data_IF_303763688119
#
_entry.id   IF_303763688119
#
_cell.length_a   1.000
_cell.length_b   1.000
_cell.length_c   1.000
_cell.angle_alpha   90.00
_cell.angle_beta   90.00
_cell.angle_gamma   90.00
#
_symmetry.space_group_name_H-M   'P 1'
#
loop_
_entity.id
_entity.type
_entity.pdbx_description
1 polymer ?
#
# COMPACT_ATOMS: atom_id res chain seq x y z
N UNK A 1 -6.05 12.53 -2.93
CA UNK A 1 -4.91 11.39 -3.00
C UNK A 1 -5.38 10.17 -2.78
N UNK A 2 -5.38 8.80 -3.75
CA UNK A 2 -6.04 7.56 -3.86
C UNK A 2 -4.54 7.11 -3.01
N UNK A 3 -4.40 6.44 -1.51
CA UNK A 3 -3.05 6.31 -0.92
C UNK A 3 -3.14 4.80 -1.54
N UNK A 4 -2.31 4.78 -2.40
CA UNK A 4 -1.68 3.31 -2.77
C UNK A 4 -1.46 2.88 -1.59
N UNK A 5 -1.73 2.11 -0.82
CA UNK A 5 -0.97 0.88 0.37
C UNK A 5 0.08 -0.12 -0.57
N UNK A 6 1.04 0.02 -0.51
CA UNK A 6 2.18 -0.89 -0.62
C UNK A 6 2.18 -1.89 0.38
N UNK A 7 1.84 -2.76 -0.42
CA UNK A 7 1.49 -4.20 0.42
C UNK A 7 2.85 -4.75 0.52
N UNK A 8 3.28 -4.75 1.95
CA UNK A 8 4.71 -4.97 2.61
C UNK A 8 4.19 -5.65 3.72
N UNK A 9 3.70 -6.63 3.78
CA UNK A 9 4.16 -7.76 5.33
C UNK A 9 3.76 -6.89 6.38
N UNK A 10 2.90 -6.32 7.22
CA UNK A 10 2.42 -5.71 8.50
C UNK A 10 1.16 -5.82 9.02
N UNK A 11 -0.33 -6.81 8.98
CA UNK A 11 -1.08 -7.03 9.80
C UNK A 11 -0.85 -8.80 10.58
N UNK A 12 -1.35 -8.76 11.83
CA UNK A 12 -1.16 -10.23 12.13
C UNK A 12 -2.57 -10.42 12.84
N UNK A 13 -3.07 -11.53 12.04
CA UNK A 13 -4.03 -12.07 12.82
C UNK A 13 -3.41 -13.56 13.19
N UNK A 14 -3.01 -13.47 14.79
CA UNK A 14 -3.07 -15.05 15.02
C UNK A 14 -4.23 -15.94 16.10
N UNK A 15 -4.62 -16.82 14.93
CA UNK A 15 -5.50 -18.03 15.29
C UNK A 15 -5.04 -19.02 15.86
N UNK A 16 -5.04 -19.66 16.80
CA UNK A 16 -4.51 -20.51 17.41
C UNK A 16 -4.61 -21.75 15.90
N UNK A 17 -4.00 -22.26 15.65
CA UNK A 17 -3.27 -23.19 14.72
C UNK A 17 -3.63 -22.82 13.29
N UNK A 18 -3.79 -21.17 13.22
CA UNK A 18 -3.31 -20.76 11.60
C UNK A 18 -2.04 -20.54 11.62
N UNK A 19 -1.36 -20.81 10.28
CA UNK A 19 -0.24 -20.01 9.73
C UNK A 19 -0.69 -18.79 9.14
N UNK A 20 -0.06 -17.47 9.78
CA UNK A 20 0.38 -16.48 9.29
C UNK A 20 0.55 -16.46 8.06
N UNK A 21 -0.09 -15.95 7.03
CA UNK A 21 -0.29 -16.06 5.17
C UNK A 21 0.42 -14.76 5.15
N UNK A 22 0.67 -13.44 5.62
CA UNK A 22 1.01 -12.47 4.67
C UNK A 22 0.16 -11.36 5.65
N UNK A 23 1.08 -10.13 5.59
CA UNK A 23 0.51 -9.06 6.59
C UNK A 23 0.79 -7.60 5.81
N UNK A 24 -0.05 -6.16 5.99
CA UNK A 24 -0.15 -4.86 5.40
C UNK A 24 1.15 -3.78 5.96
N UNK A 25 2.51 -3.49 5.74
CA UNK A 25 3.14 -2.47 6.62
C UNK A 25 2.62 -0.82 5.78
N UNK A 26 1.81 -0.46 6.70
CA UNK A 26 1.62 0.93 6.61
C UNK A 26 3.04 2.05 6.61
N UNK A 27 3.79 1.92 7.60
CA UNK A 27 5.20 2.23 7.43
C UNK A 27 5.62 2.52 6.35
N UNK A 28 5.54 1.87 5.38
CA UNK A 28 6.04 1.58 3.97
C UNK A 28 4.96 1.84 2.60
N UNK A 29 4.18 2.77 3.12
CA UNK A 29 3.10 3.13 2.10
C UNK A 29 3.74 4.00 1.28
N UNK A 30 3.18 4.31 0.10
CA UNK A 30 3.54 5.58 -0.68
C UNK A 30 2.56 5.55 -2.11
N UNK A 31 2.17 7.33 -1.70
CA UNK A 31 1.96 7.96 -3.40
C UNK A 31 2.34 7.16 -4.50
N UNK A 32 1.17 6.99 -5.40
CA UNK A 32 1.70 6.18 -6.59
C UNK A 32 0.64 6.51 -7.38
N UNK A 33 1.10 7.22 -8.85
CA UNK A 33 -0.13 8.02 -10.22
C UNK A 33 -0.78 6.68 -10.23
N UNK A 34 -2.04 7.01 -10.68
CA UNK A 34 -2.50 5.45 -11.42
C UNK A 34 -1.88 5.03 -12.77
N UNK A 35 -1.20 6.10 -13.40
CA UNK A 35 -0.29 5.70 -14.43
C UNK A 35 0.62 4.64 -14.62
N UNK A 36 1.15 4.39 -13.22
CA UNK A 36 2.39 4.04 -12.99
C UNK A 36 1.69 2.57 -12.24
N UNK A 37 0.20 2.30 -12.31
CA UNK A 37 -0.64 1.15 -11.38
C UNK A 37 -0.95 0.05 -12.33
N UNK A 38 -0.35 -1.02 -12.62
CA UNK A 38 -0.81 -2.57 -13.09
C UNK A 38 -1.53 -3.23 -12.14
N UNK A 39 -2.73 -3.50 -13.12
CA UNK A 39 -4.55 -4.53 -12.40
C UNK A 39 -3.48 -5.98 -12.17
N UNK A 40 -2.69 -6.46 -11.02
CA UNK A 40 -2.46 -8.01 -11.07
C UNK A 40 -4.10 -8.67 -11.60
N UNK A 41 -4.37 -9.77 -12.23
CA UNK A 41 -5.33 -10.22 -12.83
C UNK A 41 -5.31 -11.80 -11.94
N UNK A 42 -5.83 -12.22 -11.10
CA UNK A 42 -5.18 -12.89 -10.33
C UNK A 42 -5.77 -14.21 -11.12
N UNK A 43 -7.13 -14.30 -11.91
CA UNK A 43 -7.68 -15.41 -12.58
C UNK A 43 -6.37 -15.55 -13.87
N UNK A 44 -5.49 -15.04 -14.17
CA UNK A 44 -4.72 -15.30 -15.29
C UNK A 44 -3.20 -16.16 -14.38
N UNK A 45 -3.05 -16.19 -13.39
CA UNK A 45 -1.78 -16.89 -12.57
C UNK A 45 -1.77 -18.22 -12.65
N UNK A 46 -1.19 -18.61 -13.63
CA UNK A 46 -0.74 -20.43 -13.71
C UNK A 46 -0.69 -21.04 -12.73
N UNK A 47 0.16 -20.58 -11.53
CA UNK A 47 0.47 -21.53 -10.27
C UNK A 47 -0.77 -21.47 -8.97
N UNK A 48 -1.41 -22.44 -9.43
CA UNK A 48 -2.30 -22.78 -8.70
C UNK A 48 -2.26 -22.48 -6.94
N UNK A 49 -1.26 -23.33 -6.39
CA UNK A 49 -0.87 -22.66 -5.11
C UNK A 49 -0.87 -21.67 -4.44
N UNK A 50 -0.29 -20.27 -5.86
CA UNK A 50 -0.07 -19.08 -6.00
C UNK A 50 -1.48 -18.58 -5.90
N UNK A 51 -2.24 -19.00 -6.85
CA UNK A 51 -3.41 -18.13 -7.25
C UNK A 51 -4.03 -18.52 -5.73
N UNK A 52 -4.50 -19.53 -5.28
CA UNK A 52 -4.72 -19.67 -3.81
C UNK A 52 -4.91 -18.80 -2.82
N UNK A 53 -3.34 -18.54 -2.95
CA UNK A 53 -2.81 -17.86 -1.66
C UNK A 53 -3.82 -16.22 -1.78
N UNK A 54 -3.22 -15.72 -3.23
CA UNK A 54 -3.46 -14.87 -3.62
C UNK A 54 -5.15 -14.14 -2.91
N UNK A 55 -6.22 -15.31 -3.62
CA UNK A 55 -7.56 -15.25 -3.32
C UNK A 55 -7.84 -15.20 -2.01
N UNK A 56 -6.97 -15.58 -0.51
CA UNK A 56 -6.86 -15.44 0.55
C UNK A 56 -6.62 -14.47 0.97
N UNK A 57 -6.21 -13.84 0.61
CA UNK A 57 -5.21 -12.42 0.71
C UNK A 57 -6.24 -11.06 -0.05
N UNK A 58 -6.69 -11.19 -0.82
CA UNK A 58 -7.41 -10.56 -1.66
C UNK A 58 -8.99 -10.84 -0.71
N UNK A 59 -9.45 -11.56 -0.21
CA UNK A 59 -10.28 -11.71 0.67
C UNK A 59 -10.37 -11.03 1.86
N UNK A 60 -9.35 -10.68 2.28
CA UNK A 60 -8.99 -10.89 3.40
C UNK A 60 -8.90 -9.20 3.74
N UNK A 61 -8.05 -8.48 2.76
CA UNK A 61 -8.63 -7.44 2.63
C UNK A 61 -9.30 -6.49 2.26
N UNK A 62 -10.59 -7.41 1.82
CA UNK A 62 -12.00 -6.64 1.42
C UNK A 62 -12.55 -6.81 2.15
N UNK A 63 -12.98 -7.99 2.92
CA UNK A 63 -13.48 -8.04 4.17
C UNK A 63 -13.61 -6.89 5.46
N UNK A 64 -11.35 -6.78 5.29
CA UNK A 64 -11.32 -5.56 6.29
C UNK A 64 -11.35 -4.17 5.98
N UNK A 65 -11.60 -3.76 4.93
CA UNK A 65 -11.20 -2.92 4.10
C UNK A 65 -11.21 -1.61 4.97
N UNK A 66 -12.15 -1.10 5.32
CA UNK A 66 -12.30 -0.27 6.46
C UNK A 66 -11.46 -0.15 7.59
N UNK A 67 -10.75 -0.99 8.06
CA UNK A 67 -9.86 -1.05 9.51
C UNK A 67 -8.40 -1.19 8.49
N UNK A 68 -8.47 -1.88 7.61
CA UNK A 68 -7.13 -1.12 6.84
C UNK A 68 -7.28 0.00 6.60
N UNK A 69 -7.67 0.74 6.28
CA UNK A 69 -7.93 2.20 5.83
C UNK A 69 -8.09 2.75 6.97
N UNK A 70 -8.44 2.99 8.16
CA UNK A 70 -8.66 4.04 9.59
C UNK A 70 -7.30 3.31 10.02
N UNK A 71 -6.59 1.87 9.56
CA UNK A 71 -5.31 2.17 10.45
C UNK A 71 -4.07 3.03 9.48
N UNK A 72 -4.14 2.67 8.46
CA UNK A 72 -3.21 3.78 7.42
C UNK A 72 -3.23 5.55 7.76
N UNK A 73 -4.85 5.38 7.77
CA UNK A 73 -4.44 7.38 7.94
C UNK A 73 -4.02 7.63 9.47
N UNK A 74 -4.44 6.80 10.52
CA UNK A 74 -3.51 6.91 11.80
C UNK A 74 -2.27 6.62 11.84
N UNK A 75 -1.86 5.77 10.76
CA UNK A 75 -0.28 5.91 10.85
C UNK A 75 0.46 6.86 9.88
N UNK A 76 0.01 7.75 8.90
CA UNK A 76 0.06 8.68 8.14
C UNK A 76 -0.18 10.08 9.21
N UNK A 77 -1.24 9.87 9.81
CA UNK A 77 -1.21 11.74 10.80
C UNK A 77 -0.06 11.41 11.62
N UNK A 78 0.18 10.19 12.43
CA UNK A 78 0.72 9.87 13.59
C UNK A 78 2.47 10.07 12.89
N UNK A 79 2.82 9.93 11.68
CA UNK A 79 4.27 9.62 11.44
C UNK A 79 4.17 11.12 11.16
N UNK A 80 3.62 12.02 9.97
CA UNK A 80 3.53 13.54 9.82
C UNK A 80 3.55 14.62 10.56
N UNK A 81 3.13 14.06 11.65
CA UNK A 81 2.84 14.88 12.68
C UNK A 81 3.71 14.77 13.97
N UNK A 82 4.75 13.79 13.88
CA UNK A 82 5.84 13.55 14.58
C UNK A 82 5.45 13.25 15.97
N UNK A 83 4.22 12.58 15.84
CA UNK A 83 3.67 12.10 17.15
C UNK A 83 4.59 10.66 18.28
N UNK A 84 5.38 10.49 17.59
CA UNK A 84 5.78 9.01 18.08
C UNK A 84 7.64 8.97 17.23
N UNK A 85 8.61 9.32 17.65
CA UNK A 85 10.04 9.35 17.38
C UNK A 85 10.22 8.10 16.60
N UNK A 86 10.23 6.88 17.44
CA UNK A 86 10.48 5.72 16.86
C UNK A 86 9.37 5.06 15.88
N UNK A 87 8.37 5.49 15.68
CA UNK A 87 7.23 5.16 14.34
C UNK A 87 7.83 5.85 12.91
N UNK A 88 8.17 7.41 13.39
CA UNK A 88 8.77 8.51 12.32
C UNK A 88 9.76 7.53 11.77
N UNK A 89 10.84 7.44 12.78
CA UNK A 89 12.29 6.79 12.11
C UNK A 89 12.24 5.17 11.26
N UNK A 90 10.91 4.71 11.62
CA UNK A 90 10.72 3.51 11.21
C UNK A 90 9.33 2.95 9.74
N UNK A 91 9.15 5.00 9.24
CA UNK A 91 8.52 4.88 8.30
C UNK A 91 9.10 5.74 7.47
N UNK A 92 8.06 5.91 5.93
CA UNK A 92 8.64 6.29 4.95
C UNK A 92 8.56 7.95 5.17
N UNK A 93 9.16 8.67 4.66
CA UNK A 93 9.19 10.10 4.57
C UNK A 93 8.32 10.98 3.99
N UNK A 94 6.99 10.43 4.70
CA UNK A 94 5.46 10.53 3.33
C UNK A 94 5.32 11.69 2.81
N UNK A 95 5.81 12.97 3.79
CA UNK A 95 5.48 14.18 3.03
C UNK A 95 6.77 14.80 1.84
N UNK A 96 7.91 13.96 1.89
CA UNK A 96 8.76 13.61 0.81
C UNK A 96 8.50 13.37 -0.45
N UNK A 97 7.82 12.15 0.25
CA UNK A 97 7.25 11.03 -0.98
C UNK A 97 6.01 11.64 -1.94
N UNK A 98 5.05 12.73 -1.35
CA UNK A 98 3.93 13.25 -1.55
C UNK A 98 4.75 14.34 -2.78
N UNK A 99 6.00 15.29 -1.96
CA UNK A 99 6.58 16.13 -2.95
C UNK A 99 6.90 15.38 -4.38
N UNK A 100 7.84 14.47 -4.18
CA UNK A 100 8.57 13.63 -5.49
C UNK A 100 7.39 13.04 -6.04
N UNK A 101 6.08 12.88 -5.87
CA UNK A 101 4.67 12.80 -6.27
C UNK A 101 4.43 13.72 -7.31
N UNK A 102 4.16 15.03 -7.01
CA UNK A 102 3.70 15.98 -7.58
C UNK A 102 4.67 16.46 -8.58
N UNK A 103 5.83 16.54 -7.91
CA UNK A 103 7.22 17.06 -9.34
C UNK A 103 7.11 16.03 -10.42
N UNK A 104 6.61 14.72 -9.99
CA UNK A 104 6.92 13.43 -11.19
C UNK A 104 5.62 13.39 -12.20
N UNK A 105 4.50 13.66 -11.48
CA UNK A 105 2.96 13.88 -12.01
C UNK A 105 3.38 15.42 -13.05
N UNK A 106 3.94 16.33 -12.66
CA UNK A 106 3.49 17.58 -13.15
C UNK A 106 5.30 17.17 -14.31
N UNK A 107 6.16 16.97 -13.92
CA UNK A 107 7.35 16.97 -14.81
C UNK A 107 7.40 15.74 -16.33
N UNK A 108 6.53 14.62 -15.91
CA UNK A 108 6.97 13.27 -16.26
C UNK A 108 5.62 12.64 -17.03
N UNK A 109 4.42 13.03 -16.18
CA UNK A 109 3.30 12.53 -16.74
C UNK A 109 2.51 13.60 -17.32
N UNK A 110 2.48 14.88 -17.19
CA UNK A 110 2.35 16.18 -18.56
C UNK A 110 2.97 16.06 -19.48
N UNK A 111 4.04 15.60 -19.67
CA UNK A 111 4.95 15.92 -21.04
C UNK A 111 4.82 14.40 -21.37
N UNK A 112 4.41 13.28 -20.92
CA UNK A 112 4.05 11.73 -21.74
C UNK A 112 2.86 12.77 -22.28
N UNK A 113 1.90 13.13 -21.72
CA UNK A 113 0.46 13.81 -22.49
C UNK A 113 0.11 14.62 -23.56
N UNK A 114 1.55 15.10 -23.45
CA UNK A 114 1.63 16.37 -24.38
C UNK A 114 1.91 15.52 -25.93
N UNK A 115 2.57 14.63 -25.58
CA UNK A 115 3.68 14.26 -26.38
C UNK A 115 2.75 13.19 -27.40
N UNK A 116 1.33 13.06 -26.89
CA UNK A 116 0.44 11.92 -27.14
C UNK A 116 -0.58 13.12 -28.55
#
# INVERSE_FOLDING_TARGET
MRNTISISKGMKKKIEGSQIKGSLRFNYMIPVPEECIERLIIKNIKDEKYRVLLNKEYRFCMDNAERIQKKANKIYEMVTTNRKQKLTDNSCAFRILEQGYREYVENVLTNIRKNQ
#
